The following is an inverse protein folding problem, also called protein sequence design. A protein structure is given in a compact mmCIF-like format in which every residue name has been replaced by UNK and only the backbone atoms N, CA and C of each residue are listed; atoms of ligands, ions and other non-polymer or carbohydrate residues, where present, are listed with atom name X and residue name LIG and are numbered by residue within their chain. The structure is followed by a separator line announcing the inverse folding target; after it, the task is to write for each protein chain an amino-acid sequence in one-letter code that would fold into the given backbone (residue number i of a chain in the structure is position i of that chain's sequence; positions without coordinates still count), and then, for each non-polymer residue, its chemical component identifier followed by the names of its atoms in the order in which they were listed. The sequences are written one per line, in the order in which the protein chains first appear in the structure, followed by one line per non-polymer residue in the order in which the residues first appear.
data_IF_642924390438
#
_entry.id   IF_642924390438
#
_cell.length_a   1.000
_cell.length_b   1.000
_cell.length_c   1.000
_cell.angle_alpha   90.00
_cell.angle_beta   90.00
_cell.angle_gamma   90.00
#
_symmetry.space_group_name_H-M   'P 1'
#
loop_
_entity.id
_entity.type
_entity.pdbx_description
1 polymer ?
#
# COMPACT_ATOMS: atom_id res chain seq x y z
N UNK A 1 31.07 6.15 47.46
CA UNK A 1 31.19 6.48 46.41
C UNK A 1 32.09 6.10 44.92
N UNK A 2 30.96 5.91 43.97
CA UNK A 2 31.51 5.87 43.06
C UNK A 2 30.50 4.54 41.82
N UNK A 3 30.10 3.92 42.36
CA UNK A 3 29.55 2.29 42.27
C UNK A 3 27.66 2.74 41.41
N UNK A 4 27.05 3.98 41.68
CA UNK A 4 25.57 4.03 41.06
C UNK A 4 25.48 5.10 39.83
N UNK A 5 26.43 5.60 40.00
CA UNK A 5 26.98 6.68 38.65
C UNK A 5 26.85 5.67 37.13
N UNK A 6 27.48 5.03 37.32
CA UNK A 6 27.61 4.10 35.70
C UNK A 6 26.46 3.67 35.28
N UNK A 7 25.72 2.55 36.54
CA UNK A 7 24.09 1.88 36.30
C UNK A 7 23.03 2.78 35.43
N UNK A 8 23.18 4.18 36.08
CA UNK A 8 21.85 4.84 35.88
C UNK A 8 22.24 5.35 33.94
N UNK A 9 23.57 5.45 34.00
CA UNK A 9 24.05 5.89 32.58
C UNK A 9 23.91 4.82 31.49
N UNK A 10 23.79 3.29 32.01
CA UNK A 10 23.38 2.42 30.91
C UNK A 10 22.09 2.18 30.81
N UNK A 11 21.21 2.55 31.56
CA UNK A 11 19.35 2.45 31.79
C UNK A 11 19.20 3.20 30.22
N UNK A 12 19.91 4.51 30.52
CA UNK A 12 18.96 5.52 29.94
C UNK A 12 19.78 5.32 28.12
N UNK A 13 20.94 4.64 27.90
CA UNK A 13 20.99 4.49 26.60
C UNK A 13 20.15 3.49 26.17
N UNK A 14 19.85 2.96 26.86
CA UNK A 14 18.98 1.33 26.30
C UNK A 14 16.87 1.89 25.76
N UNK A 15 16.80 3.22 26.75
CA UNK A 15 15.46 3.95 26.20
C UNK A 15 15.38 4.18 24.70
N UNK A 16 16.90 5.11 24.44
CA UNK A 16 16.87 5.79 23.02
C UNK A 16 16.71 5.09 22.08
N UNK A 17 17.42 3.52 22.25
CA UNK A 17 17.48 2.54 20.40
C UNK A 17 16.10 2.41 20.60
N UNK A 18 14.78 2.42 21.40
CA UNK A 18 13.24 1.41 20.73
C UNK A 18 12.66 3.02 20.12
N UNK A 19 13.71 3.98 19.99
CA UNK A 19 12.45 5.10 19.59
C UNK A 19 13.16 5.12 18.06
N UNK A 20 14.24 4.37 17.31
CA UNK A 20 15.05 4.70 16.14
C UNK A 20 14.81 3.26 15.09
N UNK A 21 13.54 2.54 15.49
CA UNK A 21 13.26 1.82 14.43
C UNK A 21 12.09 2.49 13.35
N UNK A 22 12.83 3.03 12.35
CA UNK A 22 11.98 3.75 11.37
C UNK A 22 11.21 2.45 10.79
N UNK A 23 10.24 2.91 10.38
CA UNK A 23 9.54 2.53 8.92
C UNK A 23 9.87 2.95 7.50
N UNK A 24 10.96 2.16 7.49
CA UNK A 24 11.71 2.78 6.24
C UNK A 24 11.07 1.92 4.46
N UNK A 25 11.08 0.60 5.16
CA UNK A 25 10.48 -0.27 4.24
C UNK A 25 9.52 -0.17 3.54
N UNK A 26 8.01 0.53 4.30
CA UNK A 26 6.75 0.80 3.90
C UNK A 26 6.68 1.83 2.67
N UNK A 27 7.35 2.98 3.18
CA UNK A 27 6.95 4.08 1.87
C UNK A 27 8.25 3.76 1.26
N UNK A 28 8.88 2.89 0.85
CA UNK A 28 9.70 2.42 -0.40
C UNK A 28 8.97 1.84 -1.36
N UNK A 29 7.82 1.00 -0.78
CA UNK A 29 7.51 0.07 -1.86
C UNK A 29 5.94 0.57 -2.54
N UNK A 30 5.61 1.93 -1.86
CA UNK A 30 4.60 2.97 -2.26
C UNK A 30 5.03 3.64 -3.46
N UNK A 31 5.78 4.05 -3.24
CA UNK A 31 6.78 4.82 -4.25
C UNK A 31 7.18 4.36 -5.34
N UNK A 32 7.69 2.72 -4.89
CA UNK A 32 8.20 2.49 -6.69
C UNK A 32 6.78 1.94 -7.07
N UNK A 33 5.63 1.30 -6.05
CA UNK A 33 4.43 1.37 -7.81
C UNK A 33 3.71 2.31 -7.87
N UNK A 34 3.54 3.62 -7.44
CA UNK A 34 3.61 5.18 -8.11
C UNK A 34 4.16 4.92 -9.06
N UNK A 35 5.66 4.81 -9.06
CA UNK A 35 6.64 5.61 -10.08
C UNK A 35 6.14 4.60 -11.86
N UNK A 36 5.93 3.35 -11.34
CA UNK A 36 5.55 2.07 -12.15
C UNK A 36 4.35 2.16 -13.10
N UNK A 37 3.36 3.11 -11.94
CA UNK A 37 1.91 3.11 -12.66
C UNK A 37 2.23 4.79 -13.21
N UNK A 38 2.85 5.87 -12.87
CA UNK A 38 2.97 6.95 -13.77
C UNK A 38 3.78 6.70 -15.35
N UNK A 39 4.55 5.80 -15.51
CA UNK A 39 5.27 5.28 -16.69
C UNK A 39 4.08 4.26 -17.46
N UNK A 40 3.62 3.59 -16.69
CA UNK A 40 2.28 2.74 -17.47
C UNK A 40 1.49 3.87 -17.94
N UNK A 41 0.81 4.57 -17.36
CA UNK A 41 -0.08 6.01 -17.67
C UNK A 41 0.51 6.64 -18.95
N UNK A 42 1.47 6.83 -18.53
CA UNK A 42 2.60 7.48 -20.40
C UNK A 42 2.38 6.66 -20.82
N UNK A 43 2.07 5.45 -21.25
CA UNK A 43 2.80 4.71 -22.48
C UNK A 43 1.69 4.39 -22.51
N UNK A 44 0.64 3.49 -21.95
CA UNK A 44 -0.55 3.50 -22.51
C UNK A 44 -2.05 4.79 -23.14
N UNK A 45 -1.09 5.77 -22.74
CA UNK A 45 -2.26 7.35 -22.66
C UNK A 45 -3.79 6.99 -22.16
N UNK A 46 -3.62 6.15 -20.80
CA UNK A 46 -5.18 6.75 -20.16
C UNK A 46 -5.15 7.61 -19.24
N UNK A 47 -6.24 7.75 -18.95
CA UNK A 47 -6.19 9.34 -17.66
C UNK A 47 -5.14 9.01 -16.26
N UNK A 48 -6.31 7.46 -15.70
CA UNK A 48 -4.81 7.68 -14.46
C UNK A 48 -5.52 6.01 -14.15
N UNK A 49 -4.62 5.37 -13.12
CA UNK A 49 -4.86 4.07 -12.59
C UNK A 49 -4.09 3.89 -11.41
N UNK A 50 -4.49 2.90 -10.88
CA UNK A 50 -5.09 1.98 -9.39
C UNK A 50 -4.17 0.85 -9.38
N UNK A 51 -3.45 0.69 -8.84
CA UNK A 51 -2.95 -0.71 -8.92
C UNK A 51 -2.37 -1.09 -7.17
N UNK A 52 -2.76 -2.67 -6.71
CA UNK A 52 -2.52 -2.97 -4.95
C UNK A 52 -1.45 -4.39 -5.68
N UNK A 53 -0.54 -4.55 -5.07
CA UNK A 53 0.19 -6.26 -4.80
C UNK A 53 0.23 -6.68 -3.70
N UNK A 54 -0.41 -7.88 -3.42
CA UNK A 54 -1.28 -8.43 -2.50
C UNK A 54 -0.83 -10.23 -2.35
N UNK A 55 -0.49 -10.43 -0.77
CA UNK A 55 0.11 -12.20 -0.70
C UNK A 55 -1.51 -12.49 0.22
N UNK A 56 -0.89 -13.81 0.86
CA UNK A 56 -1.90 -13.85 1.92
C UNK A 56 -1.50 -13.08 3.34
N UNK A 57 -0.82 -12.53 3.56
CA UNK A 57 -0.61 -11.61 4.50
C UNK A 57 -1.18 -10.23 4.39
N UNK A 58 -2.11 -10.07 3.14
CA UNK A 58 -2.42 -8.41 3.07
C UNK A 58 -1.93 -8.26 2.01
N UNK A 59 -2.14 -6.85 2.25
CA UNK A 59 -1.67 -5.61 0.97
C UNK A 59 -0.80 -5.50 1.05
N UNK A 60 0.44 -5.90 0.40
CA UNK A 60 1.97 -5.34 0.15
C UNK A 60 2.78 -4.16 -0.63
N UNK A 61 1.87 -3.45 -1.28
CA UNK A 61 1.49 -1.89 -1.74
C UNK A 61 0.16 -2.13 -2.56
N UNK A 62 0.10 -0.52 -2.32
CA UNK A 62 -1.15 0.16 -3.24
C UNK A 62 -0.57 1.22 -3.87
N UNK A 63 -0.53 1.86 -4.82
CA UNK A 63 -0.61 3.14 -5.54
C UNK A 63 -2.00 3.69 -6.63
N UNK A 64 -1.28 4.42 -7.05
CA UNK A 64 -2.02 5.30 -8.12
C UNK A 64 -1.55 6.64 -8.72
N UNK A 65 -1.84 6.60 -9.97
CA UNK A 65 -1.70 7.71 -11.01
C UNK A 65 -2.51 8.05 -11.66
N UNK A 66 -2.18 9.57 -12.23
CA UNK A 66 -2.77 10.33 -13.51
C UNK A 66 -3.80 11.13 -12.50
N UNK A 67 -5.14 11.14 -13.63
CA UNK A 67 -6.50 12.01 -12.83
C UNK A 67 -7.63 10.94 -13.68
N UNK A 68 -8.31 11.67 -12.90
CA UNK A 68 -9.84 10.24 -12.77
C UNK A 68 -10.52 10.24 -14.26
N UNK A 69 -10.33 11.49 -14.81
CA UNK A 69 -10.84 11.85 -16.09
C UNK A 69 -10.51 12.78 -17.30
N UNK A 70 -10.18 12.80 -18.35
CA UNK A 70 -9.60 13.77 -19.33
C UNK A 70 -10.13 15.29 -19.20
N UNK A 71 -9.73 15.57 -19.20
CA UNK A 71 -10.13 17.35 -19.11
C UNK A 71 -10.03 17.34 -17.24
N UNK A 72 -10.10 17.02 -16.08
CA UNK A 72 -10.16 16.55 -14.90
C UNK A 72 -9.10 17.27 -14.50
N UNK A 73 -8.89 17.62 -13.35
CA UNK A 73 -7.77 18.55 -12.64
C UNK A 73 -7.65 17.40 -11.41
N UNK A 74 -8.77 16.67 -11.33
CA UNK A 74 -8.60 15.85 -9.95
C UNK A 74 -7.79 14.79 -10.08
N UNK A 75 -6.54 14.72 -9.60
CA UNK A 75 -5.61 13.40 -9.47
C UNK A 75 -6.72 12.19 -9.09
N UNK A 76 -6.32 11.13 -9.57
CA UNK A 76 -6.50 9.81 -8.88
C UNK A 76 -6.16 9.68 -7.94
N UNK A 77 -7.14 8.67 -6.81
CA UNK A 77 -6.67 8.00 -6.02
C UNK A 77 -7.01 6.59 -5.70
N UNK A 78 -6.41 6.08 -4.80
CA UNK A 78 -6.60 4.43 -4.13
C UNK A 78 -7.84 4.20 -3.78
N UNK A 79 -8.90 5.65 -3.47
CA UNK A 79 -10.27 5.25 -2.92
C UNK A 79 -11.00 5.72 -4.26
N UNK A 80 -10.48 5.83 -5.24
CA UNK A 80 -11.82 6.09 -6.60
C UNK A 80 -12.32 4.82 -6.59
N UNK A 81 -13.50 4.63 -6.61
CA UNK A 81 -14.32 3.69 -7.68
C UNK A 81 -14.44 3.83 -8.90
N UNK A 82 -13.63 2.61 -10.14
CA UNK A 82 -13.83 2.13 -10.88
C UNK A 82 -14.69 1.37 -11.37
N UNK A 83 -15.11 1.42 -12.84
CA UNK A 83 -15.78 0.28 -13.48
C UNK A 83 -14.95 -1.05 -13.61
N UNK A 84 -15.32 -2.28 -13.02
CA UNK A 84 -14.43 -3.16 -13.27
C UNK A 84 -14.63 -4.12 -14.19
N UNK A 85 -16.05 -3.91 -14.83
CA UNK A 85 -16.16 -4.88 -15.90
C UNK A 85 -15.94 -6.48 -15.66
N UNK A 86 -15.72 -7.20 -16.67
CA UNK A 86 -15.88 -8.58 -16.45
C UNK A 86 -15.15 -8.82 -15.37
N UNK A 87 -13.91 -8.27 -14.34
CA UNK A 87 -13.30 -8.84 -13.32
C UNK A 87 -14.05 -9.31 -12.46
N UNK A 88 -15.68 -8.20 -12.40
CA UNK A 88 -16.62 -8.99 -11.29
C UNK A 88 -17.57 -10.50 -11.30
N UNK A 89 -16.76 -11.03 -12.45
CA UNK A 89 -17.04 -12.36 -12.59
C UNK A 89 -16.42 -13.26 -11.92
N UNK A 90 -15.28 -12.46 -11.40
CA UNK A 90 -14.63 -13.65 -10.01
C UNK A 90 -15.53 -13.37 -8.72
N UNK A 91 -15.54 -11.97 -8.28
CA UNK A 91 -16.81 -12.35 -7.47
C UNK A 91 -17.81 -12.79 -7.64
N UNK A 92 -18.66 -12.89 -8.44
CA UNK A 92 -19.58 -13.95 -8.57
C UNK A 92 -19.57 -15.41 -8.05
N UNK A 93 -18.47 -15.74 -8.90
CA UNK A 93 -17.94 -17.04 -9.11
C UNK A 93 -17.65 -17.45 -7.27
N UNK A 94 -16.72 -16.75 -6.86
CA UNK A 94 -16.45 -17.13 -4.86
C UNK A 94 -17.91 -16.87 -4.59
N UNK A 95 -18.80 -15.71 -4.54
CA UNK A 95 -20.36 -16.39 -4.13
C UNK A 95 -20.71 -17.39 -4.21
N UNK A 96 -21.17 -17.99 -5.45
CA UNK A 96 -21.16 -19.37 -5.98
C UNK A 96 -20.64 -20.24 -5.16
N UNK A 97 -19.30 -20.67 -5.48
CA UNK A 97 -18.57 -21.16 -4.46
C UNK A 97 -18.78 -21.23 -2.76
N UNK A 98 -19.13 -20.06 -2.38
CA UNK A 98 -19.36 -20.19 -0.66
C UNK A 98 -20.56 -20.86 -0.29
N UNK A 99 -22.03 -20.55 -1.18
CA UNK A 99 -23.00 -21.37 -1.50
C UNK A 99 -23.12 -22.85 -1.70
N UNK A 100 -21.93 -23.34 -2.15
CA UNK A 100 -21.70 -25.02 -2.58
C UNK A 100 -21.00 -25.15 -1.75
N UNK A 101 -20.01 -24.67 -0.89
CA UNK A 101 -19.37 -24.48 0.57
C UNK A 101 -20.17 -24.84 1.55
N UNK A 102 -21.99 -24.44 1.37
CA UNK A 102 -22.38 -24.10 2.79
C UNK A 102 -23.33 -25.45 2.47
N UNK A 103 -23.61 -26.25 1.41
CA UNK A 103 -24.58 -27.25 1.23
C UNK A 103 -26.01 -26.87 0.63
#
# INVERSE_FOLDING_TARGET
MKGALHSSLFALLLLASTAYAAPAEEGDKFKKIEAALEEAVAQEKVPGMVAAITSSEGVLAIGSAGIRKIGSRKKMTEHDLIHLGSCTKAMTSVLLATLVAEG
#
